data_IF_838970163250
#
_entry.id   IF_838970163250
#
_cell.length_a   1.000
_cell.length_b   1.000
_cell.length_c   1.000
_cell.angle_alpha   90.00
_cell.angle_beta   90.00
_cell.angle_gamma   90.00
#
_symmetry.space_group_name_H-M   'P 1'
#
loop_
_entity.id
_entity.type
_entity.pdbx_description
1 polymer ?
#
# COMPACT_ATOMS: atom_id res chain seq x y z
N UNK A 1 5.41 -6.01 11.40
CA UNK A 1 3.82 -5.66 10.68
C UNK A 1 3.15 -4.43 10.93
N UNK A 2 2.56 -4.11 9.92
CA UNK A 2 1.82 -2.63 9.96
C UNK A 2 1.62 -2.42 11.28
N UNK A 3 1.42 -0.98 11.40
CA UNK A 3 0.65 -0.40 12.21
C UNK A 3 -0.70 -0.41 12.63
N UNK A 4 -1.26 -1.43 13.41
CA UNK A 4 -2.64 -1.98 13.68
C UNK A 4 -3.57 -0.48 14.91
N UNK A 5 -2.89 -0.03 15.68
CA UNK A 5 -3.00 0.98 16.62
C UNK A 5 -4.37 1.91 16.22
N UNK A 6 -5.05 2.03 17.20
CA UNK A 6 -5.57 3.69 17.34
C UNK A 6 -4.90 4.65 18.19
N UNK A 7 -5.24 5.49 17.86
CA UNK A 7 -4.33 6.99 19.05
C UNK A 7 -5.42 7.61 19.69
N UNK A 8 -6.74 7.09 19.34
CA UNK A 8 -8.12 7.83 20.20
C UNK A 8 -8.71 6.45 20.52
N UNK A 9 -9.36 6.71 21.33
CA UNK A 9 -10.47 5.18 21.28
C UNK A 9 -11.30 5.51 20.72
N UNK A 10 -11.30 3.89 20.35
CA UNK A 10 -12.20 3.52 19.11
C UNK A 10 -13.44 3.75 19.01
N UNK A 11 -14.53 3.45 20.15
CA UNK A 11 -15.43 4.15 20.20
C UNK A 11 -16.05 5.48 20.26
N UNK A 12 -14.78 6.38 20.06
CA UNK A 12 -14.75 7.65 20.01
C UNK A 12 -14.73 8.32 18.18
N UNK A 13 -14.60 7.04 17.63
CA UNK A 13 -13.86 7.17 15.88
C UNK A 13 -15.25 6.83 15.33
N UNK A 14 -15.76 8.00 14.74
CA UNK A 14 -16.55 7.65 13.18
C UNK A 14 -16.07 6.23 12.79
N UNK A 15 -17.28 5.91 11.47
CA UNK A 15 -17.44 4.37 10.98
C UNK A 15 -16.43 5.05 9.57
N UNK A 16 -16.27 5.83 9.16
CA UNK A 16 -15.71 6.50 8.06
C UNK A 16 -14.64 6.60 8.30
N UNK A 17 -13.71 6.99 9.75
CA UNK A 17 -12.54 7.37 10.25
C UNK A 17 -12.10 5.34 10.48
N UNK A 18 -12.71 4.40 11.03
CA UNK A 18 -12.34 3.38 11.26
C UNK A 18 -12.48 2.25 9.97
N UNK A 19 -13.43 3.06 9.09
CA UNK A 19 -12.68 1.78 7.73
C UNK A 19 -11.51 2.74 7.16
N UNK A 20 -11.16 3.83 7.29
CA UNK A 20 -9.88 5.07 6.30
C UNK A 20 -8.76 3.85 7.56
N UNK A 21 -8.63 3.72 8.71
CA UNK A 21 -7.55 2.77 9.63
C UNK A 21 -7.55 1.41 8.92
N UNK A 22 -8.69 0.75 8.62
CA UNK A 22 -8.48 -0.47 8.09
C UNK A 22 -8.16 -0.33 6.85
N UNK A 23 -8.42 0.26 5.94
CA UNK A 23 -7.99 0.03 4.03
C UNK A 23 -6.52 0.83 4.41
N UNK A 24 -6.01 1.90 5.22
CA UNK A 24 -4.89 2.08 5.58
C UNK A 24 -3.66 1.24 6.08
N UNK A 25 -4.35 0.69 7.09
CA UNK A 25 -3.21 -0.44 7.44
C UNK A 25 -2.34 -1.74 6.84
N UNK A 26 -4.32 -1.52 5.87
CA UNK A 26 -4.11 -2.74 5.14
C UNK A 26 -3.15 -2.85 3.88
N UNK A 27 -3.12 -1.40 3.65
CA UNK A 27 -2.17 -0.82 2.34
C UNK A 27 -0.64 -0.69 2.79
N UNK A 28 -0.68 -0.65 4.07
CA UNK A 28 1.10 -0.34 5.03
C UNK A 28 1.35 -2.15 4.91
N UNK A 29 0.34 -2.84 5.02
CA UNK A 29 0.90 -4.48 5.29
C UNK A 29 1.17 -4.92 3.99
N UNK A 30 0.24 -4.70 2.59
CA UNK A 30 0.84 -4.69 1.66
C UNK A 30 1.90 -4.58 0.61
N UNK A 31 2.12 -3.43 1.34
CA UNK A 31 3.31 -2.25 1.24
C UNK A 31 4.40 -3.20 1.84
N UNK A 32 4.51 -3.23 2.78
CA UNK A 32 5.61 -4.47 3.74
C UNK A 32 6.04 -5.80 2.71
N UNK A 33 4.94 -6.82 2.55
CA UNK A 33 4.79 -7.80 1.75
C UNK A 33 5.35 -7.29 0.95
N UNK A 34 5.47 -6.54 0.09
CA UNK A 34 5.96 -6.37 -1.64
C UNK A 34 7.29 -6.01 -1.06
N UNK A 35 7.75 -5.54 -0.33
CA UNK A 35 9.04 -5.01 0.14
C UNK A 35 9.64 -6.50 0.57
N UNK A 36 9.24 -7.08 1.61
CA UNK A 36 10.23 -8.30 1.98
C UNK A 36 10.08 -9.66 0.84
N UNK A 37 9.11 -9.55 -0.16
CA UNK A 37 9.29 -10.17 -1.13
C UNK A 37 10.29 -9.64 -2.45
N UNK A 38 10.61 -8.92 -2.35
CA UNK A 38 11.30 -8.16 -3.26
C UNK A 38 12.77 -8.80 -2.67
N UNK A 39 13.33 -8.70 -1.01
CA UNK A 39 14.47 -8.99 -0.91
C UNK A 39 14.71 -10.46 -1.43
N UNK A 40 13.66 -11.29 -0.77
CA UNK A 40 13.77 -12.65 -1.12
C UNK A 40 13.89 -13.19 -2.58
N UNK A 41 13.07 -12.15 -3.13
CA UNK A 41 13.37 -12.58 -5.25
C UNK A 41 14.72 -12.27 -5.23
N UNK A 42 15.59 -11.44 -4.56
CA UNK A 42 16.40 -11.07 -4.54
C UNK A 42 17.94 -11.70 -4.32
N UNK A 43 17.68 -12.32 -3.09
CA UNK A 43 18.76 -13.40 -2.19
C UNK A 43 18.32 -14.44 -3.11
N UNK A 44 17.53 -15.20 -3.95
CA UNK A 44 16.84 -16.50 -3.46
C UNK A 44 17.53 -17.10 -5.05
N UNK A 45 18.50 -18.17 -5.06
CA UNK A 45 19.33 -18.19 -5.69
C UNK A 45 18.48 -19.65 -6.77
N UNK A 46 17.07 -20.39 -5.81
CA UNK A 46 16.73 -21.69 -6.06
C UNK A 46 15.58 -21.29 -7.44
N UNK A 47 16.27 -21.14 -8.60
CA UNK A 47 14.93 -20.42 -9.82
C UNK A 47 13.52 -20.55 -9.49
N UNK A 48 13.14 -22.17 -9.39
CA UNK A 48 11.87 -22.02 -9.18
C UNK A 48 10.91 -21.59 -8.04
N UNK A 49 11.82 -21.73 -7.15
CA UNK A 49 11.26 -20.93 -5.85
C UNK A 49 11.27 -19.37 -6.10
N UNK A 50 12.26 -18.54 -6.42
CA UNK A 50 12.16 -17.40 -6.96
C UNK A 50 11.20 -16.85 -7.80
N UNK A 51 10.41 -17.40 -8.62
CA UNK A 51 9.83 -17.23 -9.47
C UNK A 51 8.09 -17.50 -8.76
N UNK A 52 8.26 -18.47 -7.80
CA UNK A 52 7.16 -18.48 -6.86
C UNK A 52 7.19 -17.14 -5.87
N UNK A 53 8.44 -17.05 -5.39
CA UNK A 53 8.42 -15.38 -4.66
C UNK A 53 8.24 -14.27 -5.90
N UNK A 54 8.12 -14.08 -6.95
CA UNK A 54 8.45 -13.16 -7.96
C UNK A 54 6.56 -13.04 -7.94
N UNK A 55 6.23 -13.80 -8.60
CA UNK A 55 4.73 -14.57 -8.60
C UNK A 55 3.99 -13.54 -7.41
N UNK A 56 4.63 -14.02 -6.12
CA UNK A 56 3.85 -13.26 -5.06
C UNK A 56 3.82 -11.89 -4.71
N UNK A 57 4.91 -11.95 -4.73
CA UNK A 57 5.20 -10.67 -4.62
C UNK A 57 4.28 -9.39 -5.66
N UNK A 58 4.01 -9.75 -6.87
CA UNK A 58 3.26 -9.27 -8.04
C UNK A 58 1.78 -9.13 -7.80
N UNK A 59 1.10 -9.96 -7.05
CA UNK A 59 -0.20 -9.99 -6.44
C UNK A 59 -0.26 -9.38 -5.45
N UNK A 60 0.51 -9.37 -4.11
CA UNK A 60 0.48 -7.98 -3.44
C UNK A 60 0.62 -6.73 -3.80
N UNK A 61 1.30 -6.22 -4.98
CA UNK A 61 1.34 -4.82 -5.93
C UNK A 61 -0.01 -5.08 -6.34
N UNK A 62 -0.68 -5.76 -6.72
CA UNK A 62 -2.44 -5.92 -7.10
C UNK A 62 -3.14 -5.27 -5.83
N UNK A 63 -3.09 -6.03 -5.18
CA UNK A 63 -3.80 -6.14 -3.05
C UNK A 63 -3.70 -4.41 -3.44
N UNK A 64 -2.08 -4.12 -3.08
CA UNK A 64 -2.03 -2.45 -2.76
C UNK A 64 -2.39 -1.63 -3.67
N UNK A 65 -2.87 -1.95 -4.83
CA UNK A 65 -3.39 -0.65 -5.64
C UNK A 65 -4.86 -0.57 -5.50
N UNK A 66 -5.46 -2.22 -5.20
CA UNK A 66 -7.03 -2.05 -5.24
C UNK A 66 -7.66 -0.91 -3.68
N UNK A 67 -6.51 -1.14 -2.88
CA UNK A 67 -6.93 -0.45 -1.39
C UNK A 67 -6.33 0.77 -1.68
N UNK A 68 -5.25 1.22 -2.43
CA UNK A 68 -4.93 2.69 -3.11
C UNK A 68 -5.92 3.70 -3.72
N UNK A 69 -6.24 2.77 -4.81
CA UNK A 69 -7.86 3.10 -5.38
C UNK A 69 -9.23 3.50 -4.53
N UNK A 70 -9.38 2.65 -3.41
CA UNK A 70 -10.03 2.65 -2.41
C UNK A 70 -9.83 3.94 -1.70
N UNK A 71 -8.95 3.88 -1.08
CA UNK A 71 -8.47 5.11 -0.38
C UNK A 71 -8.53 6.75 -1.34
N UNK A 72 -8.07 6.50 -2.15
CA UNK A 72 -8.23 7.58 -2.95
C UNK A 72 -9.50 7.99 -3.33
N UNK A 73 -10.57 7.15 -3.54
CA UNK A 73 -11.99 7.71 -3.80
C UNK A 73 -12.95 8.00 -2.32
N UNK A 74 -12.14 7.70 -1.49
CA UNK A 74 -12.88 8.13 -0.10
C UNK A 74 -11.77 9.52 0.71
N UNK A 75 -10.79 10.07 -0.22
CA UNK A 75 -10.16 11.12 0.51
C UNK A 75 -9.52 11.87 -0.93
N UNK A 76 -10.37 13.38 -0.84
CA UNK A 76 -10.28 13.91 -2.02
C UNK A 76 -9.29 14.68 -2.09
N UNK A 77 -8.74 15.27 -0.93
CA UNK A 77 -7.43 15.55 -1.05
C UNK A 77 -6.01 14.85 -1.39
N UNK A 78 -6.23 13.62 -1.03
CA UNK A 78 -5.46 12.50 -1.66
C UNK A 78 -5.53 12.70 -2.75
N UNK A 79 -6.63 12.16 -3.56
CA UNK A 79 -7.05 12.35 -4.31
C UNK A 79 -6.68 13.11 -5.37
N UNK A 80 -6.28 14.15 -5.52
CA UNK A 80 -5.92 15.56 -6.25
C UNK A 80 -4.27 15.60 -6.27
N UNK A 81 -4.01 15.07 -5.17
CA UNK A 81 -2.36 15.06 -5.66
C UNK A 81 -2.30 14.07 -5.89
N UNK A 82 -2.71 12.56 -6.29
CA UNK A 82 -2.07 11.55 -6.74
C UNK A 82 -2.61 12.02 -8.59
N UNK A 83 -3.55 12.57 -8.48
CA UNK A 83 -3.77 13.26 -10.46
C UNK A 83 -2.56 14.16 -10.60
N UNK A 84 -2.15 15.21 -9.52
CA UNK A 84 -1.28 15.72 -9.68
C UNK A 84 0.25 15.10 -10.01
N UNK A 85 0.41 14.47 -9.22
CA UNK A 85 1.61 13.32 -9.30
C UNK A 85 1.80 11.76 -10.29
N UNK A 86 0.78 11.02 -9.99
CA UNK A 86 1.11 10.22 -10.86
C UNK A 86 1.02 9.91 -12.24
N UNK A 87 1.46 9.34 -13.05
CA UNK A 87 1.68 9.20 -14.22
C UNK A 87 2.18 10.32 -15.03
N UNK A 88 2.62 10.63 -14.36
CA UNK A 88 3.64 12.34 -15.09
C UNK A 88 5.13 11.76 -15.33
N UNK A 89 5.26 12.50 -16.19
CA UNK A 89 7.30 12.63 -16.70
C UNK A 89 8.05 13.65 -15.60
N UNK A 90 7.50 14.66 -15.31
CA UNK A 90 7.99 15.84 -14.75
C UNK A 90 8.80 15.40 -13.72
N UNK A 91 9.28 16.53 -13.14
CA UNK A 91 10.20 16.55 -12.16
C UNK A 91 9.65 16.45 -10.94
N UNK A 92 9.59 14.92 -10.13
CA UNK A 92 8.66 14.64 -8.48
C UNK A 92 8.61 15.94 -7.65
N UNK A 93 9.68 16.15 -7.03
CA UNK A 93 10.01 17.02 -5.85
C UNK A 93 10.28 17.96 -6.70
N UNK A 94 9.42 19.54 -6.48
CA UNK A 94 10.00 20.93 -6.72
C UNK A 94 9.42 21.43 -5.41
N UNK A 95 10.47 23.06 -5.68
CA UNK A 95 10.77 23.60 -4.30
C UNK A 95 9.45 24.40 -3.96
#
# INVERSE_FOLDING_TARGET
MANEGYHEPVNELSDEARDMHRAIASLMEELEAVDWYNQRVDACKNRELGAILAHNRDEEKEHAAMLLEWIRRHDHTLSNHLKDYLFTTRQIAHD
#
